data_IF_774156276949
#
_entry.id   IF_774156276949
#
_cell.length_a   1.000
_cell.length_b   1.000
_cell.length_c   1.000
_cell.angle_alpha   90.00
_cell.angle_beta   90.00
_cell.angle_gamma   90.00
#
_symmetry.space_group_name_H-M   'P 1'
#
loop_
_entity.id
_entity.type
_entity.pdbx_description
1 polymer ?
#
# COMPACT_ATOMS: atom_id res chain seq x y z
N UNK A 1 -10.54 -3.56 8.42
CA UNK A 1 -10.50 -4.41 7.10
C UNK A 1 -8.70 -4.19 6.20
N UNK A 2 -8.78 -5.08 5.66
CA UNK A 2 -7.35 -5.15 5.28
C UNK A 2 -7.46 -4.12 3.87
N UNK A 3 -7.06 -3.21 3.54
CA UNK A 3 -6.99 -2.13 2.05
C UNK A 3 -5.44 -2.11 1.49
N UNK A 4 -5.39 -2.56 0.27
CA UNK A 4 -4.22 -1.79 -0.53
C UNK A 4 -4.66 -0.73 -1.34
N UNK A 5 -3.75 0.06 -1.08
CA UNK A 5 -3.46 1.12 -1.87
C UNK A 5 -2.07 1.03 -2.59
N UNK A 6 -2.54 1.33 -3.79
CA UNK A 6 -1.92 1.54 -5.41
C UNK A 6 -0.98 2.76 -5.53
N UNK A 7 0.30 2.95 -5.14
CA UNK A 7 0.65 4.26 -5.31
C UNK A 7 0.82 5.01 -4.20
N UNK A 8 1.88 5.32 -4.37
CA UNK A 8 3.02 6.13 -2.86
C UNK A 8 3.45 7.13 -3.03
N UNK A 9 2.69 7.93 -3.65
CA UNK A 9 2.91 9.41 -4.03
C UNK A 9 2.28 10.13 -3.00
N UNK A 10 2.01 11.64 -3.39
CA UNK A 10 1.58 12.56 -2.52
C UNK A 10 0.22 11.90 -2.10
N UNK A 11 -0.72 11.59 -3.26
CA UNK A 11 -2.47 11.07 -3.02
C UNK A 11 -2.67 9.66 -1.89
N UNK A 12 -1.31 8.89 -2.50
CA UNK A 12 -1.58 7.71 -1.98
C UNK A 12 -1.00 7.68 -0.64
N UNK A 13 0.38 8.19 -0.52
CA UNK A 13 0.61 8.79 1.33
C UNK A 13 0.10 9.26 2.03
N UNK A 14 -1.13 10.11 1.58
CA UNK A 14 -2.16 10.59 2.08
C UNK A 14 -3.09 9.97 2.57
N UNK A 15 -3.48 9.45 1.56
CA UNK A 15 -5.02 8.10 1.98
C UNK A 15 -4.15 7.15 3.24
N UNK A 16 -2.83 6.91 2.79
CA UNK A 16 -2.23 5.66 3.15
C UNK A 16 -2.58 5.82 4.52
N UNK A 17 -1.56 7.35 5.17
CA UNK A 17 -2.28 7.67 6.50
C UNK A 17 -3.21 7.93 7.64
N UNK A 18 -4.27 8.91 6.36
CA UNK A 18 -5.35 8.49 7.00
C UNK A 18 -6.28 7.10 7.29
N UNK A 19 -6.11 6.24 6.40
CA UNK A 19 -6.60 4.89 7.09
C UNK A 19 -6.03 4.26 7.91
N UNK A 20 -4.40 4.15 7.77
CA UNK A 20 -3.76 3.69 8.68
C UNK A 20 -3.86 4.25 10.63
N UNK A 21 -4.35 5.46 10.07
CA UNK A 21 -5.06 5.82 11.91
C UNK A 21 -6.19 5.45 12.03
N UNK A 22 -6.96 4.94 11.67
CA UNK A 22 -8.30 4.17 11.89
C UNK A 22 -7.90 3.00 11.98
N UNK A 23 -7.19 2.16 12.52
CA UNK A 23 -7.05 0.78 12.66
C UNK A 23 -7.59 -0.41 11.51
N UNK A 24 -6.96 0.17 10.31
CA UNK A 24 -7.56 -0.89 9.21
C UNK A 24 -5.43 -1.41 9.14
N UNK A 25 -5.42 -2.59 8.48
CA UNK A 25 -4.58 -2.96 7.76
C UNK A 25 -3.91 -2.78 6.30
N UNK A 26 -2.82 -1.77 6.31
CA UNK A 26 -3.36 -1.31 4.65
C UNK A 26 -1.82 -2.06 4.20
N UNK A 27 -1.80 -2.52 2.85
CA UNK A 27 -0.43 -2.87 2.32
C UNK A 27 -0.05 -1.61 0.91
N UNK A 28 0.57 -0.96 0.94
CA UNK A 28 0.86 0.24 -0.21
C UNK A 28 2.12 -0.58 -1.24
N UNK A 29 1.56 -0.42 -2.65
CA UNK A 29 1.92 -0.87 -3.67
C UNK A 29 2.95 0.15 -4.76
N UNK A 30 3.99 0.25 -4.84
CA UNK A 30 4.53 1.31 -5.77
C UNK A 30 5.50 0.86 -6.21
N UNK A 31 6.05 1.51 -7.97
CA UNK A 31 7.56 0.90 -8.61
C UNK A 31 8.60 1.56 -8.12
N UNK A 32 8.16 3.06 -7.29
CA UNK A 32 9.19 4.06 -6.93
C UNK A 32 9.61 3.27 -5.21
N UNK A 33 11.18 2.87 -5.41
CA UNK A 33 11.33 2.45 -4.33
C UNK A 33 11.93 3.48 -3.37
N UNK A 34 12.18 4.74 -3.76
CA UNK A 34 11.81 6.42 -2.73
C UNK A 34 10.67 6.32 -2.35
N UNK A 35 9.90 6.20 -3.18
CA UNK A 35 8.34 6.64 -2.38
C UNK A 35 8.02 5.22 -1.22
N UNK A 36 8.35 4.10 -1.47
CA UNK A 36 7.55 3.03 -0.64
C UNK A 36 8.82 3.13 0.63
N UNK A 37 10.38 3.40 0.28
CA UNK A 37 10.78 3.59 1.34
C UNK A 37 10.44 4.36 2.49
N UNK A 38 10.30 6.13 2.11
CA UNK A 38 9.17 7.00 2.69
C UNK A 38 8.20 6.61 2.88
N UNK A 39 6.94 5.90 3.04
CA UNK A 39 5.95 5.63 3.18
C UNK A 39 6.02 4.29 4.71
N UNK A 40 6.74 3.53 4.28
CA UNK A 40 7.71 2.84 5.55
C UNK A 40 8.23 3.09 6.46
N UNK A 41 8.96 4.44 6.20
CA UNK A 41 9.48 4.69 7.37
C UNK A 41 8.49 5.74 8.51
N UNK A 42 7.58 6.50 7.71
CA UNK A 42 6.48 7.16 8.12
C UNK A 42 5.23 6.61 8.89
N UNK A 43 4.96 5.63 7.99
CA UNK A 43 4.02 5.11 8.36
C UNK A 43 3.59 3.58 9.22
N UNK A 44 3.29 3.15 9.61
CA UNK A 44 2.82 1.51 9.95
C UNK A 44 1.85 1.17 9.24
N UNK A 45 2.66 0.61 8.09
CA UNK A 45 1.97 -0.21 6.89
C UNK A 45 2.97 -1.17 5.82
N UNK A 46 2.14 -2.08 5.63
CA UNK A 46 2.82 -2.84 4.79
C UNK A 46 3.31 -1.89 3.34
N UNK A 47 4.49 -2.51 3.02
CA UNK A 47 4.90 -1.45 1.39
C UNK A 47 5.75 -2.80 0.90
N UNK A 48 5.40 -2.65 -0.64
CA UNK A 48 5.51 -3.48 -1.58
C UNK A 48 6.40 -3.02 -3.16
N UNK A 49 7.35 -3.06 -3.40
CA UNK A 49 7.68 -2.37 -4.57
C UNK A 49 7.57 -3.18 -5.92
N UNK A 50 6.78 -2.15 -6.76
CA UNK A 50 6.23 -3.11 -8.22
C UNK A 50 5.63 -2.53 -8.54
N UNK A 51 4.55 -3.08 -9.60
CA UNK A 51 3.88 -2.85 -10.36
C UNK A 51 2.37 -3.37 -10.22
N UNK A 52 1.60 -2.69 -9.58
CA UNK A 52 0.35 -3.61 -9.01
C UNK A 52 -0.81 -3.99 -9.85
N UNK A 53 -0.31 -3.83 -11.25
CA UNK A 53 -0.58 -4.44 -12.87
C UNK A 53 0.01 -5.84 -12.72
N UNK A 54 0.71 -5.86 -12.03
CA UNK A 54 1.55 -7.62 -12.15
C UNK A 54 0.76 -8.48 -10.97
N UNK A 55 0.35 -9.92 -11.85
CA UNK A 55 -0.87 -10.86 -10.63
C UNK A 55 0.18 -10.79 -9.38
N UNK A 56 1.70 -11.22 -9.71
CA UNK A 56 2.56 -12.02 -8.92
C UNK A 56 2.74 -10.80 -7.76
N UNK A 57 2.95 -9.24 -7.99
CA UNK A 57 2.88 -8.67 -7.27
C UNK A 57 1.55 -8.42 -6.25
N UNK A 58 0.63 -8.47 -7.02
CA UNK A 58 -1.28 -9.07 -6.03
C UNK A 58 -1.13 -10.04 -5.07
N UNK A 59 -0.57 -10.88 -5.44
CA UNK A 59 -0.15 -11.81 -4.42
C UNK A 59 0.30 -11.36 -3.57
N UNK A 60 1.70 -11.17 -3.88
CA UNK A 60 2.22 -10.89 -2.56
C UNK A 60 1.62 -9.30 -1.53
N UNK A 61 0.64 -9.08 -2.31
CA UNK A 61 0.18 -7.91 -1.32
C UNK A 61 -1.22 -8.41 -0.91
N UNK A 62 -1.55 -10.26 -0.58
CA UNK A 62 -2.74 -10.59 -0.72
C UNK A 62 -3.89 -10.61 -0.92
N UNK A 63 -3.96 -9.87 -2.26
CA UNK A 63 -5.32 -9.22 -3.08
C UNK A 63 -6.23 -10.14 -2.91
N UNK A 64 -6.30 -11.21 -2.63
CA UNK A 64 -7.87 -12.16 -2.62
C UNK A 64 -8.36 -12.15 -1.34
N UNK A 65 -7.60 -11.63 -0.04
CA UNK A 65 -8.25 -11.12 1.16
C UNK A 65 -8.17 -10.06 1.66
N UNK A 66 -8.13 -9.05 0.17
CA UNK A 66 -7.94 -7.50 0.63
C UNK A 66 -10.07 -7.14 0.43
N UNK A 67 -10.13 -6.28 1.47
CA UNK A 67 -11.74 -6.01 1.31
C UNK A 67 -11.72 -4.67 0.19
N UNK A 68 -10.60 -4.10 0.33
CA UNK A 68 -10.71 -2.76 -0.45
C UNK A 68 -9.22 -2.64 -1.34
N UNK A 69 -9.34 -1.91 -2.37
CA UNK A 69 -8.40 -1.74 -3.47
C UNK A 69 -8.12 -0.68 -4.31
N UNK A 70 -7.47 0.76 -3.50
CA UNK A 70 -7.64 1.88 -4.09
C UNK A 70 -6.62 2.17 -5.14
#
# INVERSE_FOLDING_TARGET
>A
MNIIVCGAGRVGYTIAKLLSEQDHSITVIDQSSEDIQKINDDLDVKSIVGKATFPTVLEKANAEDADMVI
#
